data_IF_869873030590
#
_entry.id   IF_869873030590
#
_cell.length_a   1.000
_cell.length_b   1.000
_cell.length_c   1.000
_cell.angle_alpha   90.00
_cell.angle_beta   90.00
_cell.angle_gamma   90.00
#
_symmetry.space_group_name_H-M   'P 1'
#
loop_
_entity.id
_entity.type
_entity.pdbx_description
1 polymer ?
#
# COMPACT_ATOMS: atom_id res chain seq x y z
N UNK A 1 3.56 1.19 -3.20
CA UNK A 1 3.04 0.37 -2.15
C UNK A 1 3.37 -1.00 -2.03
N UNK A 2 3.23 -2.05 -3.24
CA UNK A 2 3.76 -3.13 -3.21
C UNK A 2 5.32 -3.19 -2.93
N UNK A 3 5.86 -2.15 -3.43
CA UNK A 3 7.69 -2.45 -3.33
C UNK A 3 8.30 -2.03 -1.64
N UNK A 4 6.85 -1.33 -0.93
CA UNK A 4 6.73 -1.06 0.43
C UNK A 4 7.24 -2.41 1.09
N UNK A 5 6.71 -3.26 1.32
CA UNK A 5 6.48 -4.80 1.61
C UNK A 5 8.06 -5.19 1.33
N UNK A 6 8.41 -5.48 2.90
CA UNK A 6 9.59 -6.17 2.78
C UNK A 6 9.50 -7.67 2.04
N UNK A 7 11.00 -8.24 1.60
CA UNK A 7 10.94 -9.93 1.60
C UNK A 7 10.89 -10.14 3.26
N UNK A 8 10.47 -11.38 2.98
CA UNK A 8 10.61 -12.37 4.05
C UNK A 8 11.90 -12.10 5.35
N UNK A 9 13.20 -12.09 4.83
CA UNK A 9 14.35 -11.48 5.23
C UNK A 9 14.17 -10.05 6.12
N UNK A 10 13.27 -9.34 5.79
CA UNK A 10 13.52 -8.09 6.16
C UNK A 10 14.21 -7.28 5.19
N UNK A 11 14.82 -7.71 4.14
CA UNK A 11 15.38 -6.73 2.86
C UNK A 11 14.17 -5.88 1.82
N UNK A 12 14.46 -5.12 1.28
CA UNK A 12 13.62 -4.07 0.61
C UNK A 12 13.73 -5.09 -1.20
N UNK A 13 12.44 -5.12 -1.50
CA UNK A 13 12.37 -5.93 -2.68
C UNK A 13 13.29 -5.00 -4.00
N UNK A 14 13.41 -5.55 -4.70
CA UNK A 14 14.26 -4.46 -5.74
C UNK A 14 13.62 -4.64 -6.98
N UNK A 15 12.91 -3.53 -7.19
CA UNK A 15 11.53 -3.28 -8.45
C UNK A 15 12.72 -4.01 -9.91
N UNK A 16 13.78 -3.98 -10.19
CA UNK A 16 14.43 -4.48 -11.13
C UNK A 16 14.21 -6.19 -11.74
N UNK A 17 13.93 -6.90 -10.93
CA UNK A 17 13.67 -8.08 -10.77
C UNK A 17 12.55 -8.52 -11.24
N UNK A 18 11.77 -7.93 -10.98
CA UNK A 18 10.54 -7.88 -11.90
C UNK A 18 10.63 -8.28 -13.30
N UNK A 19 11.21 -7.60 -14.15
CA UNK A 19 11.50 -7.70 -16.10
C UNK A 19 12.38 -9.14 -16.01
N UNK A 20 13.11 -9.45 -14.82
CA UNK A 20 13.93 -11.22 -15.38
C UNK A 20 13.76 -11.86 -14.65
N UNK A 21 11.87 -11.49 -13.96
CA UNK A 21 11.34 -12.74 -13.18
C UNK A 21 11.31 -13.92 -13.92
N UNK A 22 11.73 -15.15 -13.98
CA UNK A 22 11.41 -16.53 -14.63
C UNK A 22 10.31 -17.06 -13.50
N UNK A 23 9.53 -16.81 -12.32
CA UNK A 23 9.07 -17.17 -11.89
C UNK A 23 7.59 -15.65 -10.64
N UNK A 24 6.58 -16.21 -10.19
CA UNK A 24 5.96 -15.14 -9.36
C UNK A 24 6.88 -14.10 -8.41
N UNK A 25 7.31 -13.11 -8.69
CA UNK A 25 8.05 -12.21 -8.71
C UNK A 25 7.87 -11.27 -7.03
N UNK A 26 6.39 -12.21 -6.68
CA UNK A 26 6.09 -11.70 -5.32
C UNK A 26 6.25 -12.92 -4.03
N UNK A 27 6.63 -14.11 -4.43
CA UNK A 27 7.37 -14.73 -3.73
C UNK A 27 8.09 -14.41 -2.74
N UNK A 28 8.36 -14.61 -1.51
CA UNK A 28 8.72 -14.07 0.08
C UNK A 28 9.27 -13.46 0.59
N UNK A 29 7.17 -12.84 0.47
CA UNK A 29 7.34 -11.28 0.71
C UNK A 29 6.62 -11.33 2.41
N UNK A 30 7.20 -9.76 2.94
CA UNK A 30 6.08 -9.64 4.31
C UNK A 30 4.84 -10.73 4.24
N UNK A 31 4.13 -11.17 4.83
CA UNK A 31 3.20 -11.99 5.47
C UNK A 31 2.06 -11.14 4.92
N UNK A 32 1.79 -9.69 5.60
CA UNK A 32 1.29 -8.94 5.30
C UNK A 32 0.63 -8.39 3.98
N UNK A 33 1.88 -8.20 3.02
CA UNK A 33 1.61 -8.46 1.26
C UNK A 33 0.28 -9.01 0.82
N UNK A 34 0.55 -10.49 1.05
CA UNK A 34 -0.43 -11.50 0.46
C UNK A 34 -2.36 -11.06 1.50
N UNK A 35 -2.14 -10.56 2.56
CA UNK A 35 -2.62 -10.55 3.43
C UNK A 35 -3.26 -9.33 2.64
N UNK A 36 -3.08 -7.79 2.53
CA UNK A 36 -3.72 -6.87 2.03
C UNK A 36 -3.57 -6.39 0.39
N UNK A 37 -3.30 -6.79 -0.38
CA UNK A 37 -2.78 -7.05 -1.83
C UNK A 37 -3.04 -8.40 -2.47
N UNK A 38 -4.05 -7.89 -3.70
CA UNK A 38 -4.08 -9.36 -4.80
C UNK A 38 -3.17 -8.86 -5.86
N UNK A 39 -2.78 -9.90 -6.63
CA UNK A 39 -1.88 -9.70 -7.83
C UNK A 39 -1.94 -10.96 -8.56
N UNK A 40 -1.18 -10.88 -9.75
CA UNK A 40 -1.35 -11.85 -10.61
C UNK A 40 -1.11 -12.92 -10.10
N UNK A 41 -1.96 -14.48 -10.33
CA UNK A 41 -1.57 -15.68 -9.63
C UNK A 41 -1.83 -15.58 -8.10
N UNK A 42 -2.58 -15.18 -7.37
CA UNK A 42 -3.07 -15.55 -6.36
C UNK A 42 -4.73 -15.92 -6.30
N UNK A 43 -4.70 -16.84 -5.47
CA UNK A 43 -6.40 -17.27 -5.22
C UNK A 43 -7.14 -16.32 -4.72
N UNK A 44 -7.90 -15.88 -4.77
CA UNK A 44 -8.91 -14.89 -4.45
C UNK A 44 -10.73 -15.76 -4.63
N UNK A 45 -11.30 -15.76 -3.20
CA UNK A 45 -12.41 -16.39 -3.02
C UNK A 45 -12.65 -18.03 -4.35
N UNK A 46 -11.50 -18.70 -4.15
CA UNK A 46 -11.63 -20.24 -5.08
C UNK A 46 -11.07 -20.01 -6.56
N UNK A 47 -11.11 -18.72 -7.17
CA UNK A 47 -10.63 -18.36 -8.23
C UNK A 47 -8.82 -17.72 -8.39
N UNK A 48 -8.37 -18.16 -9.35
CA UNK A 48 -6.83 -17.44 -9.74
C UNK A 48 -6.97 -16.18 -10.19
N UNK A 49 -6.58 -15.07 -9.34
CA UNK A 49 -6.28 -13.69 -10.08
C UNK A 49 -5.44 -13.80 -11.20
N UNK A 50 -6.10 -13.33 -12.80
CA UNK A 50 -5.29 -13.42 -13.71
C UNK A 50 -5.63 -12.06 -14.47
N UNK A 51 -4.33 -11.29 -14.28
CA UNK A 51 -4.47 -9.73 -14.64
C UNK A 51 -3.59 -9.85 -15.65
N UNK A 52 -2.50 -11.24 -16.12
CA UNK A 52 -2.26 -11.47 -17.54
C UNK A 52 -2.75 -10.73 -19.10
N UNK A 53 -2.31 -10.19 -19.75
CA UNK A 53 -2.49 -10.02 -21.05
C UNK A 53 -1.53 -10.92 -22.09
N UNK A 54 -2.56 -11.18 -23.11
CA UNK A 54 -1.35 -11.72 -24.47
C UNK A 54 -1.03 -11.08 -24.89
N UNK A 55 0.33 -11.89 -25.11
CA UNK A 55 1.38 -10.84 -25.85
C UNK A 55 0.92 -10.09 -27.68
N UNK A 56 -0.15 -10.42 -28.13
CA UNK A 56 -1.16 -9.87 -29.24
C UNK A 56 -1.49 -8.66 -28.74
N UNK A 57 -1.79 -8.63 -27.41
CA UNK A 57 -2.50 -7.49 -27.10
C UNK A 57 -3.55 -7.40 -27.21
N UNK A 58 -4.40 -8.32 -27.41
CA UNK A 58 -6.13 -8.16 -28.07
C UNK A 58 -6.74 -8.89 -26.93
N UNK A 59 -6.82 -9.81 -26.30
CA UNK A 59 -6.86 -11.08 -25.28
C UNK A 59 -6.15 -10.89 -24.16
N UNK A 60 -6.46 -11.61 -22.93
CA UNK A 60 -6.03 -11.77 -21.73
C UNK A 60 -7.02 -12.54 -20.67
N UNK A 61 -6.42 -12.39 -19.03
CA UNK A 61 -7.27 -13.03 -18.25
C UNK A 61 -8.17 -12.16 -17.68
N UNK A 62 -8.93 -12.99 -17.02
CA UNK A 62 -10.66 -11.78 -16.66
C UNK A 62 -10.25 -10.98 -16.02
N UNK A 63 -9.26 -11.14 -14.87
CA UNK A 63 -9.30 -9.99 -14.01
C UNK A 63 -8.35 -8.98 -14.72
N UNK A 64 -7.80 -8.92 -15.59
CA UNK A 64 -7.26 -8.09 -16.60
C UNK A 64 -8.37 -6.74 -17.44
N UNK A 65 -7.97 -5.88 -18.19
CA UNK A 65 -8.57 -4.94 -19.05
C UNK A 65 -9.51 -5.97 -20.11
N UNK A 66 -9.45 -7.55 -20.52
CA UNK A 66 -10.07 -8.15 -21.51
C UNK A 66 -10.98 -8.82 -21.20
N UNK A 67 -11.22 -8.74 -19.47
CA UNK A 67 -12.04 -9.65 -18.71
C UNK A 67 -13.95 -8.98 -18.66
N UNK A 68 -14.66 -9.64 -18.61
CA UNK A 68 -16.29 -9.14 -18.54
C UNK A 68 -16.38 -7.61 -18.24
N UNK A 69 -15.78 -7.47 -17.25
CA UNK A 69 -15.68 -5.97 -16.93
C UNK A 69 -14.62 -5.00 -16.86
N UNK A 70 -14.01 -5.37 -18.29
CA UNK A 70 -12.75 -4.36 -18.36
C UNK A 70 -12.66 -2.90 -18.21
N UNK A 71 -13.89 -2.60 -18.24
CA UNK A 71 -13.84 -0.75 -17.72
C UNK A 71 -13.28 -0.48 -16.71
N UNK A 72 -13.54 -1.70 -15.18
CA UNK A 72 -13.56 -1.43 -14.69
C UNK A 72 -12.28 -1.82 -13.45
N UNK A 73 -11.64 -2.54 -14.88
CA UNK A 73 -10.22 -3.43 -14.85
C UNK A 73 -9.31 -2.62 -13.87
N UNK A 74 -8.73 -3.03 -13.01
CA UNK A 74 -7.85 -2.50 -12.22
C UNK A 74 -6.51 -1.97 -12.98
N UNK A 75 -6.04 -0.53 -12.84
CA UNK A 75 -5.21 0.42 -13.84
C UNK A 75 -3.50 -0.42 -13.39
N UNK A 76 -3.06 -0.85 -11.87
CA UNK A 76 -1.93 -1.04 -12.28
C UNK A 76 -2.14 -2.57 -11.43
N UNK A 77 -2.82 -3.56 -11.99
CA UNK A 77 -2.40 -4.94 -11.86
C UNK A 77 -2.57 -5.58 -10.74
N UNK A 78 -2.90 -4.36 -9.38
CA UNK A 78 -3.42 -5.09 -8.18
C UNK A 78 -4.43 -4.37 -7.66
N UNK A 79 -5.45 -5.37 -6.72
CA UNK A 79 -6.25 -5.24 -5.91
C UNK A 79 -5.96 -5.27 -4.76
N UNK A 80 -7.11 -4.40 -4.03
CA UNK A 80 -7.23 -4.63 -2.39
C UNK A 80 -7.94 -5.78 -1.78
N UNK A 81 -6.58 -6.61 -1.04
CA UNK A 81 -7.39 -8.40 -0.41
C UNK A 81 -8.03 -7.46 0.96
N UNK A 82 -7.75 -7.00 1.53
CA UNK A 82 -7.98 -6.23 3.00
C UNK A 82 -9.07 -6.06 3.10
N UNK A 83 -9.71 -6.40 4.03
CA UNK A 83 -11.33 -6.45 4.09
C UNK A 83 -12.39 -7.42 3.42
N UNK A 84 -11.63 -7.83 2.67
CA UNK A 84 -12.78 -8.65 1.78
C UNK A 84 -12.93 -9.89 2.06
N UNK A 85 -13.94 -10.44 2.69
CA UNK A 85 -14.07 -11.57 3.15
C UNK A 85 -14.64 -12.79 2.00
N UNK A 86 -13.98 -13.97 1.73
CA UNK A 86 -13.66 -14.77 0.81
C UNK A 86 -14.24 -15.95 0.36
N UNK A 87 -15.22 -15.52 1.49
CA UNK A 87 -16.35 -16.90 1.47
C UNK A 87 -17.49 -16.34 0.85
N UNK A 88 -17.90 -14.73 0.40
CA UNK A 88 -18.66 -14.50 -0.07
C UNK A 88 -18.44 -14.47 -1.72
N UNK A 89 -19.65 -15.02 -2.88
CA UNK A 89 -18.72 -15.15 -3.93
C UNK A 89 -19.79 -14.43 -4.69
N UNK A 90 -21.04 -13.76 -4.70
CA UNK A 90 -21.89 -13.41 -5.24
C UNK A 90 -21.87 -12.13 -5.06
N UNK A 91 -21.14 -11.01 -5.89
CA UNK A 91 -20.87 -9.65 -5.59
C UNK A 91 -22.69 -8.95 -5.79
N UNK A 92 -23.08 -9.57 -5.70
CA UNK A 92 -24.43 -8.71 -6.10
C UNK A 92 -25.51 -9.17 -4.86
N UNK A 93 -25.67 -10.08 -4.15
CA UNK A 93 -26.25 -10.97 -3.50
C UNK A 93 -25.63 -10.82 -1.88
N UNK A 94 -24.48 -10.83 -2.17
CA UNK A 94 -23.61 -11.15 -0.88
C UNK A 94 -23.18 -10.15 -0.11
N UNK A 95 -23.50 -10.09 1.28
CA UNK A 95 -23.39 -8.26 2.20
C UNK A 95 -22.72 -8.96 3.51
N UNK A 96 -21.10 -8.50 2.86
CA UNK A 96 -19.82 -8.39 4.11
C UNK A 96 -20.87 -7.51 5.28
N UNK A 97 -20.34 -8.37 6.15
CA UNK A 97 -20.54 -7.92 7.64
C UNK A 97 -19.13 -7.09 8.10
N UNK A 98 -18.16 -6.58 7.54
CA UNK A 98 -16.95 -6.78 8.15
C UNK A 98 -16.69 -5.43 8.57
N UNK A 99 -16.76 -4.65 9.94
CA UNK A 99 -16.67 -3.42 9.94
C UNK A 99 -15.71 -2.94 10.26
N UNK A 100 -15.55 -1.42 9.80
CA UNK A 100 -14.51 -0.64 9.49
C UNK A 100 -14.00 -0.20 10.88
N UNK A 101 -12.93 -0.38 11.00
CA UNK A 101 -12.14 -0.33 12.51
C UNK A 101 -11.30 0.40 12.24
N UNK A 102 -11.82 1.85 13.31
CA UNK A 102 -11.46 3.12 13.35
C UNK A 102 -10.40 2.98 14.30
N UNK A 103 -9.73 2.23 14.89
CA UNK A 103 -9.00 2.59 16.02
C UNK A 103 -8.59 0.88 16.85
N UNK A 104 -7.73 0.50 16.48
CA UNK A 104 -7.16 -0.70 16.55
C UNK A 104 -5.10 -1.02 17.51
N UNK A 105 -5.52 -1.80 18.11
CA UNK A 105 -4.21 -2.01 19.18
C UNK A 105 -2.97 -1.72 18.45
N UNK A 106 -2.32 -2.20 17.18
CA UNK A 106 -1.28 -2.02 16.39
C UNK A 106 -1.38 -0.26 16.08
N UNK A 107 -1.85 -0.06 15.45
CA UNK A 107 -1.86 1.54 15.66
C UNK A 107 -1.05 2.36 17.11
N UNK A 108 -1.94 1.94 17.91
CA UNK A 108 -1.67 2.29 18.86
C UNK A 108 -0.31 2.16 19.52
N UNK A 109 0.39 0.42 19.13
CA UNK A 109 1.76 0.65 19.01
C UNK A 109 2.77 1.46 18.55
N UNK A 110 2.48 1.43 17.68
CA UNK A 110 3.23 2.13 16.58
C UNK A 110 2.90 3.86 16.99
N UNK A 111 1.58 4.64 17.77
CA UNK A 111 1.85 5.88 18.26
C UNK A 111 2.36 5.68 19.15
N UNK A 112 2.68 5.03 20.19
CA UNK A 112 3.52 4.94 21.44
C UNK A 112 5.05 4.36 20.74
N UNK A 113 5.54 3.90 19.83
CA UNK A 113 6.87 3.68 19.18
C UNK A 113 7.63 5.05 18.63
N UNK A 114 6.71 5.87 17.95
CA UNK A 114 6.85 7.26 17.71
C UNK A 114 6.95 8.09 18.43
N UNK A 115 6.09 7.71 19.59
CA UNK A 115 6.00 9.02 20.44
C UNK A 115 7.41 9.13 21.35
N UNK A 116 7.87 7.83 21.68
CA UNK A 116 8.96 7.25 22.76
C UNK A 116 9.99 7.67 21.96
N UNK A 117 10.46 7.72 20.16
CA UNK A 117 11.15 8.28 19.67
C UNK A 117 11.65 9.52 20.06
N UNK A 118 10.63 10.48 19.76
CA UNK A 118 10.82 11.73 19.99
C UNK A 118 11.03 12.18 21.61
N UNK A 119 10.34 10.91 22.42
CA UNK A 119 11.34 11.71 23.81
C UNK A 119 12.45 10.52 23.95
N UNK A 120 13.67 10.55 22.84
CA UNK A 120 14.75 9.98 23.27
C UNK A 120 14.82 8.70 23.62
N UNK A 121 13.59 7.89 23.72
CA UNK A 121 13.59 6.42 24.16
C UNK A 121 13.30 5.38 23.27
N UNK A 122 15.00 5.65 22.77
CA UNK A 122 14.36 4.65 21.19
C UNK A 122 14.50 3.10 21.70
N UNK A 123 14.87 2.21 22.89
CA UNK A 123 14.60 1.64 23.06
C UNK A 123 13.57 0.80 23.47
N UNK A 124 12.26 1.55 23.93
CA UNK A 124 10.79 1.86 24.09
C UNK A 124 9.92 1.53 22.71
N UNK A 125 11.11 2.42 21.89
CA UNK A 125 10.73 2.79 20.41
C UNK A 125 10.76 1.63 19.26
N UNK A 126 11.77 0.81 19.87
CA UNK A 126 11.98 -0.77 19.12
C UNK A 126 10.92 -1.78 19.91
N UNK A 127 11.10 -1.66 21.24
CA UNK A 127 9.95 -2.72 21.88
C UNK A 127 8.89 -2.73 20.77
N UNK A 128 8.27 -1.51 20.69
CA UNK A 128 7.08 -1.14 20.75
C UNK A 128 6.71 -1.67 18.75
N UNK A 129 7.50 -1.31 17.93
CA UNK A 129 7.42 -1.29 16.77
C UNK A 129 7.79 -2.79 16.73
N UNK A 130 8.56 -3.57 17.12
CA UNK A 130 8.66 -4.78 16.71
C UNK A 130 7.50 -5.79 17.08
N UNK A 131 6.81 -5.47 18.24
CA UNK A 131 5.94 -6.20 18.91
C UNK A 131 4.61 -6.07 17.13
N UNK A 132 4.75 -5.08 16.41
CA UNK A 132 3.87 -5.47 15.51
C UNK A 132 4.64 -6.16 14.34
N UNK A 133 6.08 -6.39 14.43
CA UNK A 133 6.78 -7.04 13.27
C UNK A 133 6.43 -8.78 13.62
N UNK A 134 6.45 -9.00 15.64
CA UNK A 134 6.67 -10.41 15.72
C UNK A 134 5.17 -11.23 15.32
N UNK A 135 4.03 -10.05 15.76
CA UNK A 135 2.50 -10.44 15.52
C UNK A 135 3.12 -10.96 14.03
N UNK A 136 3.18 -9.96 12.86
CA UNK A 136 3.34 -10.40 11.53
C UNK A 136 3.81 -11.42 11.13
N UNK A 137 4.98 -11.94 11.35
CA UNK A 137 5.66 -13.55 11.29
C UNK A 137 4.94 -14.28 11.84
N UNK A 138 3.79 -14.05 12.65
CA UNK A 138 3.17 -15.35 13.71
C UNK A 138 4.15 -16.42 14.31
N UNK A 139 5.12 -16.29 14.69
CA UNK A 139 6.02 -17.52 15.48
C UNK A 139 7.13 -17.93 14.35
N UNK A 140 7.10 -17.55 12.84
CA UNK A 140 8.38 -18.05 12.23
C UNK A 140 9.33 -17.50 12.38
N UNK A 141 10.53 -18.29 12.52
CA UNK A 141 12.26 -17.46 12.91
C UNK A 141 12.21 -17.24 11.62
N UNK A 142 13.39 -15.80 11.41
CA UNK A 142 13.93 -15.93 10.49
C UNK A 142 13.20 -14.67 9.58
N UNK A 143 11.45 -14.14 9.50
CA UNK A 143 10.62 -13.74 9.11
C UNK A 143 10.57 -12.47 9.92
N UNK A 144 10.30 -11.61 8.96
CA UNK A 144 10.53 -9.91 9.15
C UNK A 144 11.81 -9.71 10.67
N UNK A 145 12.70 -10.02 10.61
CA UNK A 145 13.64 -9.73 11.86
C UNK A 145 13.48 -8.05 12.21
N UNK A 146 13.58 -8.21 13.92
CA UNK A 146 13.43 -7.10 14.59
C UNK A 146 14.39 -6.10 13.76
N UNK A 147 13.50 -4.80 13.85
CA UNK A 147 14.39 -3.63 13.68
C UNK A 147 15.48 -3.09 15.07
N UNK A 148 16.74 -3.18 14.51
CA UNK A 148 17.53 -2.85 15.55
C UNK A 148 18.32 -1.45 14.93
N UNK A 149 17.91 -0.81 13.61
CA UNK A 149 18.00 0.65 13.44
C UNK A 149 18.27 2.04 14.92
N UNK A 150 18.83 2.77 14.89
CA UNK A 150 18.52 4.21 15.91
C UNK A 150 18.46 5.20 15.37
N UNK A 151 18.84 6.20 15.67
CA UNK A 151 18.72 7.79 15.22
C UNK A 151 17.77 7.94 13.88
N UNK A 152 17.98 8.40 13.33
CA UNK A 152 17.32 9.14 12.18
C UNK A 152 16.69 8.05 11.16
N UNK A 153 17.48 6.89 11.09
CA UNK A 153 17.15 5.75 10.66
C UNK A 153 15.72 4.81 11.29
N UNK A 154 15.91 4.92 12.78
CA UNK A 154 14.68 4.21 13.74
C UNK A 154 13.33 4.69 13.29
N UNK A 155 13.39 6.04 12.84
CA UNK A 155 12.28 7.31 12.92
C UNK A 155 11.89 6.73 11.14
N UNK A 156 12.63 6.42 10.53
CA UNK A 156 12.17 6.00 8.90
C UNK A 156 11.76 4.84 9.27
N UNK A 157 12.39 3.54 10.21
CA UNK A 157 11.69 2.47 10.09
C UNK A 157 10.00 2.32 10.52
N UNK A 158 9.75 3.26 11.81
CA UNK A 158 9.02 3.14 12.66
C UNK A 158 7.83 3.68 11.99
N UNK A 159 8.07 5.14 10.63
CA UNK A 159 7.10 5.39 9.56
C UNK A 159 6.90 4.51 8.64
N UNK A 160 8.00 3.39 8.28
CA UNK A 160 7.67 2.29 7.28
C UNK A 160 6.59 1.27 8.00
N UNK A 161 7.25 0.93 8.80
CA UNK A 161 6.30 -0.16 9.90
C UNK A 161 4.69 0.21 9.77
N UNK A 162 4.51 1.85 10.40
CA UNK A 162 2.87 2.38 10.35
C UNK A 162 2.55 2.24 8.56
N UNK A 163 3.41 2.51 7.89
CA UNK A 163 2.63 2.54 6.37
C UNK A 163 2.53 0.90 5.94
N UNK A 164 2.80 0.01 6.33
CA UNK A 164 2.65 -1.49 6.21
C UNK A 164 1.65 -1.99 7.21
N UNK A 165 1.55 -1.11 8.14
CA UNK A 165 0.79 -2.14 9.05
C UNK A 165 -0.61 -1.61 9.13
N UNK A 166 -0.75 -0.14 8.59
CA UNK A 166 -2.07 0.74 8.52
C UNK A 166 -2.54 0.42 7.18
N UNK A 167 -1.81 0.08 6.23
CA UNK A 167 -2.15 0.43 4.62
C UNK A 167 -3.67 -0.20 4.36
N UNK A 168 -3.99 1.23 3.89
CA UNK A 168 -5.61 1.25 3.42
C UNK A 168 -6.44 0.93 4.34
N UNK A 169 -6.03 1.93 5.90
CA UNK A 169 -7.03 2.15 6.94
C UNK A 169 -7.07 3.63 7.01
N UNK A 170 -7.03 4.60 5.99
CA UNK A 170 -7.23 5.91 5.91
C UNK A 170 -5.91 6.85 6.69
N UNK A 171 -5.13 6.27 7.22
CA UNK A 171 -3.85 6.82 7.82
C UNK A 171 -2.31 7.37 6.62
N UNK A 172 -2.31 6.89 6.20
CA UNK A 172 -1.17 7.52 5.14
C UNK A 172 -1.43 8.37 4.87
N UNK A 173 -2.63 9.56 3.93
CA UNK A 173 -3.03 10.35 3.75
C UNK A 173 -2.58 11.40 4.65
N UNK A 174 -2.76 11.17 5.77
CA UNK A 174 -2.23 12.01 7.15
C UNK A 174 -0.95 12.32 7.50
N UNK A 175 -1.02 10.86 7.64
CA UNK A 175 0.76 10.56 8.04
C UNK A 175 2.14 11.35 7.51
N UNK A 176 2.09 11.44 5.82
CA UNK A 176 2.89 12.09 5.19
C UNK A 176 2.91 13.71 5.01
N UNK A 177 1.46 14.03 5.84
CA UNK A 177 1.23 15.56 6.30
C UNK A 177 1.45 16.04 6.98
N UNK A 178 1.42 15.14 8.61
CA UNK A 178 2.05 15.60 10.01
C UNK A 178 3.24 15.69 10.07
N UNK A 179 4.21 14.14 9.34
CA UNK A 179 5.28 14.21 9.16
C UNK A 179 6.14 15.10 7.98
N UNK A 180 5.49 16.24 7.31
CA UNK A 180 5.67 17.20 6.23
C UNK A 180 6.60 15.92 5.19
N UNK A 181 6.20 14.78 4.98
CA UNK A 181 7.19 14.22 3.57
C UNK A 181 6.04 14.17 2.39
N UNK A 182 4.65 14.75 2.51
CA UNK A 182 4.00 14.98 1.24
C UNK A 182 4.71 15.19 -0.10
N UNK A 183 5.48 16.39 -0.06
CA UNK A 183 5.86 16.62 -0.84
C UNK A 183 6.84 16.07 -2.07
N UNK A 184 7.79 15.08 -1.20
CA UNK A 184 8.51 13.91 -1.89
C UNK A 184 7.89 12.45 -1.81
N UNK A 185 6.87 11.96 -1.39
CA UNK A 185 5.66 11.02 -1.62
C UNK A 185 4.91 11.37 -2.68
N UNK A 186 4.33 12.20 -2.70
CA UNK A 186 2.76 12.49 -3.36
C UNK A 186 3.28 13.53 -4.85
N UNK A 187 4.62 13.60 -5.04
CA UNK A 187 4.94 13.94 -6.70
C UNK A 187 5.86 13.10 -6.97
N UNK A 188 5.78 11.53 -6.76
CA UNK A 188 5.96 10.50 -7.22
C UNK A 188 4.85 9.77 -8.36
N UNK A 189 4.98 8.88 -9.32
CA UNK A 189 4.59 8.74 -10.13
C UNK A 189 3.97 7.64 -9.95
N UNK A 190 2.36 7.53 -10.04
CA UNK A 190 1.87 6.15 -9.63
C UNK A 190 2.46 4.89 -10.81
N UNK A 191 2.89 4.07 -9.75
CA UNK A 191 2.93 2.82 -11.13
C UNK A 191 2.83 1.25 -10.56
N UNK A 192 2.27 0.84 -11.28
CA UNK A 192 1.88 -0.49 -11.64
C UNK A 192 2.58 -1.81 -12.32
N UNK A 193 1.98 -3.00 -12.48
CA UNK A 193 2.83 -3.88 -13.26
C UNK A 193 1.77 -4.22 -14.62
N UNK A 194 2.55 -4.20 -15.77
CA UNK A 194 1.85 -5.15 -16.96
C UNK A 194 2.54 -6.48 -16.98
N UNK A 195 1.72 -7.49 -16.52
CA UNK A 195 1.65 -9.22 -16.90
C UNK A 195 1.34 -9.34 -17.84
N UNK A 196 2.59 -9.72 -19.17
CA UNK A 196 2.37 -10.64 -20.67
C UNK A 196 2.48 -11.92 -20.46
N UNK A 197 1.23 -12.75 -20.77
CA UNK A 197 1.69 -13.94 -20.91
C UNK A 197 2.05 -14.51 -22.35
N UNK A 198 2.83 -15.45 -22.75
CA UNK A 198 3.83 -15.76 -23.64
C UNK A 198 3.14 -16.95 -24.30
N UNK A 199 3.20 -17.22 -25.54
CA UNK A 199 2.36 -18.34 -25.40
C UNK A 199 2.55 -19.70 -25.50
N UNK A 200 4.48 -20.17 -25.13
CA UNK A 200 4.51 -20.88 -24.49
C UNK A 200 3.55 -20.78 -22.47
N UNK A 201 3.32 -20.38 -22.09
CA UNK A 201 2.14 -20.08 -20.73
C UNK A 201 3.36 -19.16 -19.97
N UNK A 202 4.65 -18.78 -20.08
CA UNK A 202 5.50 -17.58 -19.21
C UNK A 202 4.95 -16.84 -19.40
N UNK A 203 4.72 -16.00 -18.27
CA UNK A 203 4.51 -14.84 -17.93
C UNK A 203 6.04 -13.77 -17.18
N UNK A 204 5.79 -12.30 -18.23
CA UNK A 204 6.98 -11.25 -17.97
C UNK A 204 6.33 -10.55 -17.00
N UNK A 205 6.88 -9.36 -15.84
CA UNK A 205 6.19 -8.23 -15.56
C UNK A 205 7.06 -7.50 -15.19
N UNK A 206 6.35 -6.59 -15.90
CA UNK A 206 7.43 -4.93 -16.67
C UNK A 206 6.43 -3.80 -15.62
N UNK A 207 7.43 -3.04 -14.91
CA UNK A 207 6.86 -1.86 -14.32
C UNK A 207 6.42 -1.06 -15.33
N UNK A 208 5.10 -0.38 -14.99
CA UNK A 208 4.30 0.89 -15.67
C UNK A 208 4.03 1.87 -15.21
N UNK A 209 3.85 3.24 -15.86
CA UNK A 209 3.33 4.42 -15.41
C UNK A 209 1.99 4.12 -15.43
N UNK A 210 0.95 4.43 -14.48
CA UNK A 210 -0.03 4.75 -13.92
C UNK A 210 -0.88 5.85 -13.91
N UNK A 211 0.04 6.89 -13.20
CA UNK A 211 -0.28 8.40 -12.76
C UNK A 211 0.72 9.00 -13.38
N UNK A 212 1.14 9.28 -13.82
CA UNK A 212 2.51 9.96 -14.52
C UNK A 212 2.42 11.87 -14.00
N UNK A 213 1.44 12.20 -13.96
CA UNK A 213 1.08 13.37 -13.11
C UNK A 213 0.75 13.97 -12.07
N UNK A 214 1.40 13.08 -10.99
CA UNK A 214 0.78 13.35 -9.69
C UNK A 214 1.44 14.60 -8.88
N UNK A 215 0.97 15.42 -9.14
CA UNK A 215 1.74 16.77 -8.30
C UNK A 215 0.89 17.40 -6.82
N UNK A 216 2.00 17.47 -5.79
CA UNK A 216 1.59 17.75 -4.55
C UNK A 216 2.37 19.60 -4.56
N UNK A 217 1.34 20.35 -4.36
CA UNK A 217 1.87 22.00 -4.78
C UNK A 217 2.00 22.33 -2.99
N UNK A 218 3.35 22.89 -2.57
CA UNK A 218 3.25 23.42 -1.38
C UNK A 218 3.38 24.89 -1.31
N UNK A 219 2.56 25.59 -0.29
CA UNK A 219 2.24 25.04 1.14
C UNK A 219 0.88 24.37 0.83
N UNK A 220 0.02 24.64 -0.56
CA UNK A 220 -1.31 24.44 -0.70
C UNK A 220 -1.57 23.18 0.18
N UNK A 221 -1.53 22.15 -0.53
CA UNK A 221 -1.82 20.79 -0.28
C UNK A 221 -1.74 20.06 0.90
N UNK A 222 -0.90 20.87 1.90
CA UNK A 222 -0.79 20.60 3.08
C UNK A 222 -1.73 20.55 3.82
N UNK A 223 -3.03 21.38 3.84
CA UNK A 223 -4.41 22.01 4.30
C UNK A 223 -5.15 21.88 3.21
N UNK A 224 -6.64 21.30 3.40
CA UNK A 224 -7.59 20.90 2.45
C UNK A 224 -8.16 22.73 2.38
N UNK A 225 -8.82 23.13 1.34
CA UNK A 225 -9.58 24.33 1.12
C UNK A 225 -10.55 24.84 2.19
N UNK A 226 -10.97 25.55 2.92
CA UNK A 226 -12.03 26.02 3.02
C UNK A 226 -12.83 25.98 1.68
N UNK A 227 -13.62 25.17 1.68
CA UNK A 227 -14.88 25.39 0.65
C UNK A 227 -15.56 27.11 0.45
N UNK A 228 -15.12 27.47 -0.66
CA UNK A 228 -15.40 28.59 -1.49
C UNK A 228 -16.90 29.72 -1.09
N UNK A 229 -18.11 28.84 -0.80
CA UNK A 229 -18.94 29.12 -0.50
C UNK A 229 -19.56 29.36 1.01
N UNK A 230 -18.42 29.14 1.98
CA UNK A 230 -18.33 29.28 3.59
C UNK A 230 -17.26 30.98 3.38
N UNK A 231 -16.05 30.66 2.54
CA UNK A 231 -15.22 32.04 2.71
C UNK A 231 -15.95 33.65 2.61
N UNK A 232 -16.84 32.89 1.25
CA UNK A 232 -17.97 34.20 1.05
C UNK A 232 -18.82 34.71 2.11
N UNK A 233 -19.62 33.35 2.63
CA UNK A 233 -20.51 33.85 3.56
C UNK A 233 -20.23 34.49 4.90
N UNK A 234 -18.90 34.41 5.36
CA UNK A 234 -18.23 34.99 6.94
C UNK A 234 -16.74 35.79 6.18
N UNK A 235 -16.97 36.76 5.94
CA UNK A 235 -15.81 38.17 5.94
C UNK A 235 -14.49 37.72 7.35
N UNK A 236 -14.50 37.08 7.96
CA UNK A 236 -13.89 36.69 9.17
C UNK A 236 -12.74 35.16 9.29
N UNK A 237 -13.54 34.67 8.36
CA UNK A 237 -12.49 33.55 7.85
C UNK A 237 -12.15 33.73 6.72
N UNK A 238 -10.28 33.16 6.97
CA UNK A 238 -9.50 33.51 6.08
C UNK A 238 -9.12 32.13 5.65
N UNK A 239 -8.80 31.65 4.45
CA UNK A 239 -8.52 30.78 3.93
C UNK A 239 -7.34 30.42 3.86
N UNK A 240 -6.86 28.99 3.86
CA UNK A 240 -5.86 27.95 3.75
C UNK A 240 -4.80 29.22 3.13
N UNK A 241 -3.60 28.33 3.84
CA UNK A 241 -2.54 29.21 2.95
C UNK A 241 -2.19 28.64 1.39
N UNK A 242 -1.82 29.68 0.17
CA UNK A 242 -2.34 28.80 -0.93
C UNK A 242 -3.20 29.29 -2.16
N UNK A 243 -4.14 29.08 -1.13
CA UNK A 243 -6.21 28.69 -1.94
C UNK A 243 -6.58 30.47 -1.83
N UNK A 244 -7.51 30.76 -3.00
CA UNK A 244 -7.90 32.22 -3.16
C UNK A 244 -9.17 31.95 -3.25
#
# INVERSE_FOLDING_TARGET
MVDSYENEDGTMPNPANYATATSDPWKNRDPRFYASILCDGQTFRGDVVDFWENEDGKSGGRSSRFGNEGWNAAKTSYTLRKFMDESLKNAWSDKSKQPWVFCRLGEIYLNYAEAKYHLGDEATAREYVNKIRARARGGKAGILPDITETGDALLKRIQHERKIELAFEDHRFFDVRRWKIAEQTDNMPGKGIRVVRKPNGDKTYTIITVQPDRKFITPNHYLLPIPRSEIQKNDKLVQNPGYK
#
